data_IF_843725283952
#
_entry.id   IF_843725283952
#
_cell.length_a   1.000
_cell.length_b   1.000
_cell.length_c   1.000
_cell.angle_alpha   90.00
_cell.angle_beta   90.00
_cell.angle_gamma   90.00
#
_symmetry.space_group_name_H-M   'P 1'
#
loop_
_entity.id
_entity.type
_entity.pdbx_description
1 polymer ?
#
# COMPACT_ATOMS: atom_id res chain seq x y z
N UNK A 1 6.54 30.51 12.79
CA UNK A 1 6.06 30.24 11.11
C UNK A 1 6.23 28.97 10.23
N UNK A 2 7.42 29.33 10.01
CA UNK A 2 8.04 28.60 8.61
C UNK A 2 8.02 26.95 8.97
N UNK A 3 8.88 27.03 10.09
CA UNK A 3 8.39 25.49 10.39
C UNK A 3 7.49 24.25 10.37
N UNK A 4 6.14 25.29 10.78
CA UNK A 4 4.79 23.90 10.70
C UNK A 4 4.49 23.91 9.79
N UNK A 5 4.64 25.28 8.79
CA UNK A 5 4.19 24.76 7.24
C UNK A 5 5.27 23.93 6.51
N UNK A 6 6.12 24.13 6.93
CA UNK A 6 7.23 23.41 6.12
C UNK A 6 6.93 21.47 6.37
N UNK A 7 6.46 21.10 7.70
CA UNK A 7 6.61 19.86 8.14
C UNK A 7 5.34 19.16 7.90
N UNK A 8 3.87 20.07 7.89
CA UNK A 8 2.56 19.71 6.94
C UNK A 8 3.22 19.58 5.44
N UNK A 9 3.83 20.50 4.80
CA UNK A 9 4.24 20.25 3.48
C UNK A 9 4.55 18.88 2.96
N UNK A 10 6.05 18.55 3.92
CA UNK A 10 6.53 17.14 3.83
C UNK A 10 5.69 15.63 4.15
N UNK A 11 5.17 16.25 5.40
CA UNK A 11 4.15 15.28 5.50
C UNK A 11 3.21 14.84 4.05
N UNK A 12 2.56 15.94 3.54
CA UNK A 12 1.62 15.33 2.45
C UNK A 12 2.04 15.24 1.32
N UNK A 13 3.53 15.34 0.91
CA UNK A 13 4.63 14.75 0.10
C UNK A 13 4.91 13.29 0.11
N UNK A 14 5.28 12.53 1.44
CA UNK A 14 5.36 11.36 2.04
C UNK A 14 4.39 10.97 1.72
N UNK A 15 2.76 11.02 2.34
CA UNK A 15 1.51 10.41 1.94
C UNK A 15 1.36 10.10 0.13
N UNK A 16 1.53 11.25 -0.01
CA UNK A 16 1.02 10.61 -1.73
C UNK A 16 2.52 9.71 -2.44
N UNK A 17 3.77 10.05 -2.09
CA UNK A 17 4.67 9.48 -2.60
C UNK A 17 4.48 7.44 -2.07
N UNK A 18 3.95 7.29 -0.43
CA UNK A 18 3.49 6.39 -0.05
C UNK A 18 2.01 5.63 -0.90
N UNK A 19 1.52 6.73 -1.71
CA UNK A 19 0.41 6.12 -2.55
C UNK A 19 -0.97 5.96 -1.47
N UNK A 20 -0.63 6.59 -0.83
CA UNK A 20 -1.91 6.73 0.31
C UNK A 20 -3.14 7.42 -0.62
N UNK A 21 -4.21 6.93 -0.74
CA UNK A 21 -5.62 7.80 -1.33
C UNK A 21 -6.01 9.12 -0.40
N UNK A 22 -6.88 10.03 -0.89
CA UNK A 22 -7.28 11.10 -0.61
C UNK A 22 -7.94 11.10 0.57
N UNK A 23 -8.81 10.27 0.84
CA UNK A 23 -9.24 10.14 2.37
C UNK A 23 -8.11 10.08 3.24
N UNK A 24 -7.13 9.32 3.29
CA UNK A 24 -6.17 9.09 4.09
C UNK A 24 -5.66 10.15 3.96
N UNK A 25 -5.33 10.82 3.17
CA UNK A 25 -4.31 11.96 3.29
C UNK A 25 -5.12 13.58 3.67
N UNK A 26 -6.56 13.54 3.85
CA UNK A 26 -7.30 14.12 4.57
C UNK A 26 -7.15 14.24 5.64
N UNK A 27 -7.30 12.47 6.26
CA UNK A 27 -7.40 12.08 7.73
C UNK A 27 -6.14 12.57 8.36
N UNK A 28 -4.81 12.17 8.11
CA UNK A 28 -3.68 12.46 8.20
C UNK A 28 -3.74 14.02 8.27
N UNK A 29 -4.02 15.01 7.45
CA UNK A 29 -4.01 16.17 7.07
C UNK A 29 -4.88 17.01 8.63
N UNK A 30 -5.48 16.29 8.76
CA UNK A 30 -6.74 17.04 9.96
C UNK A 30 -5.96 16.99 11.23
N UNK A 31 -5.18 15.53 10.74
CA UNK A 31 -4.96 15.41 12.50
C UNK A 31 -3.03 15.97 12.88
N UNK A 32 -2.71 16.47 11.95
CA UNK A 32 -1.18 17.21 11.56
C UNK A 32 -0.53 18.40 12.73
N UNK A 33 -1.65 18.50 13.98
CA UNK A 33 -0.96 19.39 15.28
C UNK A 33 0.10 18.52 15.98
N UNK A 34 0.46 19.84 17.36
CA UNK A 34 1.95 19.04 17.95
C UNK A 34 0.94 17.64 18.66
N UNK A 35 1.23 16.83 18.84
CA UNK A 35 1.53 15.55 19.18
C UNK A 35 0.36 14.59 17.70
N UNK A 36 0.62 14.61 16.72
CA UNK A 36 0.31 13.96 15.81
C UNK A 36 0.77 12.68 15.23
N UNK A 37 2.24 12.40 15.69
CA UNK A 37 2.80 11.31 15.68
C UNK A 37 1.83 9.64 16.09
N UNK A 38 1.58 9.86 17.08
CA UNK A 38 0.60 8.96 18.01
C UNK A 38 -0.77 8.81 17.21
N UNK A 39 -1.08 9.64 16.71
CA UNK A 39 -2.30 9.24 15.84
C UNK A 39 -2.44 8.61 14.43
N UNK A 40 -1.01 9.11 13.85
CA UNK A 40 -1.01 9.15 12.38
C UNK A 40 0.02 7.95 12.02
N UNK A 41 0.39 7.46 12.98
CA UNK A 41 1.18 6.48 12.95
C UNK A 41 0.31 4.99 13.14
N UNK A 42 -0.29 4.93 13.67
CA UNK A 42 -1.86 3.61 13.99
C UNK A 42 -2.25 3.74 12.39
N UNK A 43 -2.73 5.04 11.79
CA UNK A 43 -3.54 4.90 9.99
C UNK A 43 -2.48 4.47 9.13
N UNK A 44 -1.12 4.83 9.49
CA UNK A 44 -0.05 4.42 8.55
C UNK A 44 0.11 2.66 8.28
N UNK A 45 0.13 2.29 9.40
CA UNK A 45 -0.10 0.94 9.92
C UNK A 45 -0.82 -0.23 9.12
N UNK A 46 -1.86 0.52 9.46
CA UNK A 46 -3.29 -0.05 8.86
C UNK A 46 -3.15 -0.29 7.69
N UNK A 47 -2.67 1.18 6.63
CA UNK A 47 -2.84 1.45 5.37
C UNK A 47 -1.70 0.45 4.96
N UNK A 48 -0.54 -0.17 5.40
CA UNK A 48 0.57 -0.99 5.39
C UNK A 48 -0.18 -2.08 5.22
N UNK A 49 -1.14 -2.88 5.98
CA UNK A 49 -1.70 -3.91 6.16
C UNK A 49 -2.48 -4.00 4.94
N UNK A 50 -3.46 -3.44 4.89
CA UNK A 50 -4.15 -3.25 3.65
C UNK A 50 -3.18 -3.30 2.36
N UNK A 51 -2.30 -2.82 2.31
CA UNK A 51 -1.97 -2.69 0.96
C UNK A 51 -1.04 -4.71 1.08
N UNK A 52 -0.70 -4.93 2.19
CA UNK A 52 0.44 -5.99 1.76
C UNK A 52 -0.41 -7.24 1.72
N UNK A 53 -1.83 -7.18 2.19
CA UNK A 53 -2.93 -7.79 1.74
C UNK A 53 -3.60 -8.24 0.44
N UNK A 54 -3.13 -6.93 0.09
CA UNK A 54 -3.84 -7.22 -1.50
C UNK A 54 -2.89 -7.40 -2.61
N UNK A 55 -1.58 -7.08 -2.47
CA UNK A 55 0.02 -7.87 -2.48
C UNK A 55 -0.02 -9.21 -2.34
N UNK A 56 -0.37 -10.11 -1.25
CA UNK A 56 -0.79 -11.23 -1.25
C UNK A 56 -1.56 -12.19 -2.17
N UNK A 57 -3.06 -11.62 -2.08
CA UNK A 57 -3.87 -12.06 -3.05
C UNK A 57 -3.45 -11.59 -4.32
N UNK A 58 -2.97 -10.93 -4.65
CA UNK A 58 -2.77 -10.92 -6.30
C UNK A 58 -1.40 -11.90 -6.69
N UNK A 59 -0.06 -11.93 -5.50
CA UNK A 59 0.71 -13.34 -5.51
C UNK A 59 -0.24 -14.58 -5.63
N UNK A 60 -0.90 -14.89 -4.88
CA UNK A 60 -1.80 -15.91 -4.85
C UNK A 60 -2.99 -16.55 -6.42
N UNK A 61 -3.15 -15.02 -6.68
CA UNK A 61 -3.99 -15.69 -8.22
C UNK A 61 -2.56 -15.73 -9.06
N UNK A 62 -1.53 -14.94 -8.89
CA UNK A 62 -0.55 -15.55 -9.54
C UNK A 62 0.46 -16.57 -9.85
N UNK A 63 0.16 -17.12 -8.70
CA UNK A 63 0.66 -18.54 -8.57
C UNK A 63 -0.31 -19.70 -8.88
N UNK A 64 -1.47 -19.49 -9.05
CA UNK A 64 -3.08 -20.20 -9.45
C UNK A 64 -2.66 -20.02 -10.80
N UNK A 65 -2.21 -19.36 -11.68
CA UNK A 65 -2.16 -19.11 -13.30
C UNK A 65 -1.58 -19.65 -13.49
N UNK A 66 -0.08 -19.41 -12.86
CA UNK A 66 1.53 -20.06 -13.21
C UNK A 66 1.02 -21.73 -13.25
N UNK A 67 0.70 -22.26 -12.13
CA UNK A 67 0.32 -23.51 -12.19
C UNK A 67 -0.56 -23.95 -13.36
N UNK A 68 -1.66 -23.28 -13.68
CA UNK A 68 -2.40 -23.74 -14.65
C UNK A 68 -1.91 -23.82 -16.14
N UNK A 69 -1.14 -22.48 -16.69
CA UNK A 69 -0.56 -22.36 -17.38
C UNK A 69 1.27 -23.93 -17.62
N UNK A 70 1.58 -23.82 -16.13
CA UNK A 70 2.42 -25.31 -16.40
C UNK A 70 1.68 -26.41 -16.48
N UNK A 71 0.34 -27.03 -16.41
CA UNK A 71 -0.53 -27.96 -16.21
C UNK A 71 -0.57 -28.16 -17.72
N UNK A 72 -0.61 -27.13 -18.24
CA UNK A 72 -0.91 -27.24 -20.40
C UNK A 72 0.26 -27.15 -20.94
N UNK A 73 0.92 -26.97 -20.05
CA UNK A 73 2.60 -27.09 -21.14
C UNK A 73 2.70 -28.34 -21.20
N UNK A 74 2.70 -28.97 -19.76
CA UNK A 74 3.24 -30.11 -19.74
C UNK A 74 2.40 -31.44 -20.24
N UNK A 75 0.78 -31.07 -20.43
CA UNK A 75 0.04 -31.90 -21.35
C UNK A 75 0.32 -32.10 -22.90
N UNK A 76 0.92 -30.98 -23.10
CA UNK A 76 1.50 -30.62 -24.49
C UNK A 76 2.67 -31.23 -24.88
N UNK A 77 3.65 -31.60 -23.87
CA UNK A 77 4.49 -32.42 -23.78
C UNK A 77 4.76 -33.93 -23.62
N UNK A 78 3.84 -34.39 -22.94
CA UNK A 78 3.44 -35.89 -22.71
C UNK A 78 2.91 -36.60 -24.06
N UNK A 79 2.69 -35.69 -25.40
CA UNK A 79 1.93 -36.36 -26.20
C UNK A 79 3.13 -36.57 -27.51
N UNK A 80 4.51 -36.22 -27.17
CA UNK A 80 5.44 -36.65 -28.42
C UNK A 80 6.21 -38.01 -27.67
#
# INVERSE_FOLDING_TARGET
MADITNKKAMLLQNLRDAGCDQKMIDTCMNIADQNADAKILPLLQEYRTCQLDRVHREQDKLESLDYLMYQLQKQRLGQI
#
